data_IF_624956019049
#
_entry.id   IF_624956019049
#
_cell.length_a   1.000
_cell.length_b   1.000
_cell.length_c   1.000
_cell.angle_alpha   90.00
_cell.angle_beta   90.00
_cell.angle_gamma   90.00
#
_symmetry.space_group_name_H-M   'P 1'
#
loop_
_entity.id
_entity.type
_entity.pdbx_description
1 polymer ?
#
# COMPACT_ATOMS: atom_id res chain seq x y z
N UNK A 1 -19.42 -18.17 -14.60
CA UNK A 1 -18.79 -16.52 -14.58
C UNK A 1 -17.52 -17.00 -14.73
N UNK A 2 -16.84 -15.71 -15.82
CA UNK A 2 -15.07 -15.62 -15.81
C UNK A 2 -14.47 -15.62 -14.85
N UNK A 3 -13.65 -16.48 -14.33
CA UNK A 3 -12.63 -16.40 -13.23
C UNK A 3 -11.45 -14.76 -13.13
N UNK A 4 -12.09 -14.59 -11.59
CA UNK A 4 -11.04 -13.09 -11.34
C UNK A 4 -9.87 -13.28 -11.51
N UNK A 5 -8.93 -14.90 -11.50
CA UNK A 5 -7.81 -15.44 -11.52
C UNK A 5 -7.02 -14.55 -12.93
N UNK A 6 -5.75 -14.04 -12.99
CA UNK A 6 -5.13 -13.42 -13.94
C UNK A 6 -3.98 -13.21 -13.34
N UNK A 7 -2.55 -14.11 -14.41
CA UNK A 7 -0.95 -13.84 -14.50
C UNK A 7 -0.77 -12.29 -14.74
N UNK A 8 -2.05 -11.60 -15.23
CA UNK A 8 -1.44 -9.84 -15.92
C UNK A 8 -2.59 -8.95 -14.59
N UNK A 9 -3.23 -9.63 -13.86
CA UNK A 9 -3.73 -8.73 -12.14
C UNK A 9 -2.53 -8.23 -11.92
N UNK A 10 -2.65 -6.74 -11.55
CA UNK A 10 -1.75 -6.20 -10.58
C UNK A 10 -2.20 -6.38 -9.20
N UNK A 11 -1.84 -6.31 -7.91
CA UNK A 11 -1.47 -5.90 -6.76
C UNK A 11 -0.82 -4.82 -6.46
N UNK A 12 -2.07 -3.95 -5.58
CA UNK A 12 -1.52 -2.42 -5.08
C UNK A 12 -1.16 -2.58 -3.52
N UNK A 13 -0.47 -2.78 -3.22
CA UNK A 13 -0.15 -2.70 -1.46
C UNK A 13 0.19 -1.01 -1.12
N UNK A 14 -0.10 -0.88 0.50
CA UNK A 14 -0.11 0.71 0.93
C UNK A 14 0.28 -0.22 2.73
N UNK A 15 1.23 1.18 3.16
CA UNK A 15 1.45 0.64 4.60
C UNK A 15 1.37 2.13 5.65
N UNK A 16 0.63 1.89 6.20
CA UNK A 16 1.11 2.46 7.48
C UNK A 16 2.26 2.44 8.28
N UNK A 17 3.22 2.86 8.88
CA UNK A 17 4.39 2.87 9.72
C UNK A 17 4.88 4.16 11.04
N UNK A 18 5.11 3.73 11.72
CA UNK A 18 5.54 4.56 13.13
C UNK A 18 6.78 5.28 13.00
N UNK A 19 7.28 5.06 11.74
CA UNK A 19 8.01 6.33 10.92
C UNK A 19 9.10 5.48 9.63
N UNK A 20 10.14 5.76 9.15
CA UNK A 20 10.73 5.80 8.22
C UNK A 20 12.11 4.50 8.33
N UNK A 21 12.68 4.24 8.96
CA UNK A 21 13.38 3.25 9.57
C UNK A 21 12.67 2.46 9.49
N UNK A 22 13.08 0.91 8.84
CA UNK A 22 11.88 -0.18 9.15
C UNK A 22 13.66 -1.08 10.15
N UNK A 23 14.76 -0.86 10.79
CA UNK A 23 15.31 -1.55 11.40
C UNK A 23 14.62 -0.89 13.08
N UNK A 24 14.11 0.00 12.87
CA UNK A 24 13.69 0.86 14.42
C UNK A 24 12.27 1.08 14.18
N UNK A 25 11.54 1.00 13.04
CA UNK A 25 10.10 1.43 13.42
C UNK A 25 9.30 0.10 12.71
N UNK A 26 7.95 0.33 12.87
CA UNK A 26 7.08 -0.63 12.75
C UNK A 26 5.87 -0.54 11.77
N UNK A 27 5.39 -1.58 11.25
CA UNK A 27 3.99 -1.16 10.30
C UNK A 27 2.74 -1.72 11.46
N UNK A 28 2.11 -0.20 11.15
CA UNK A 28 0.94 -0.20 12.11
C UNK A 28 -0.49 -0.48 11.05
N UNK A 29 -0.62 -0.42 9.89
CA UNK A 29 -1.39 -1.20 9.00
C UNK A 29 -1.01 -1.37 7.64
N UNK A 30 -2.15 -1.87 6.74
CA UNK A 30 -1.44 -2.61 5.68
C UNK A 30 -3.08 -2.68 4.61
N UNK A 31 -2.95 -2.64 4.20
CA UNK A 31 -4.26 -2.55 2.73
C UNK A 31 -3.66 -2.79 1.26
N UNK A 32 -4.56 -3.29 0.52
CA UNK A 32 -4.29 -3.98 -0.64
C UNK A 32 -5.46 -3.79 -1.58
N UNK A 33 -4.98 -3.73 -2.73
CA UNK A 33 -6.09 -3.86 -3.99
C UNK A 33 -5.82 -4.52 -4.72
N UNK A 34 -6.97 -5.47 -5.27
CA UNK A 34 -6.35 -5.97 -7.20
C UNK A 34 -6.99 -5.27 -7.88
N UNK A 35 -6.29 -5.21 -8.84
CA UNK A 35 -7.04 -4.52 -10.45
C UNK A 35 -6.77 -5.64 -11.81
N UNK A 36 -7.42 -5.66 -12.66
CA UNK A 36 -7.00 -5.66 -14.23
C UNK A 36 -5.71 -4.79 -14.35
N UNK A 37 -5.59 -5.27 -15.69
CA UNK A 37 -4.33 -4.69 -16.39
C UNK A 37 -4.60 -3.23 -16.99
N UNK A 38 -6.11 -3.03 -17.12
CA UNK A 38 -6.81 -1.88 -17.35
C UNK A 38 -6.82 -0.81 -16.21
N UNK A 39 -6.40 -1.64 -14.85
CA UNK A 39 -6.42 -0.70 -13.90
C UNK A 39 -8.09 -0.50 -12.97
N UNK A 40 -8.94 -2.04 -13.51
CA UNK A 40 -10.37 -1.78 -13.14
C UNK A 40 -10.40 -2.58 -11.69
N UNK A 41 -11.00 -2.11 -10.69
CA UNK A 41 -11.07 -2.60 -9.25
C UNK A 41 -11.63 -4.12 -9.33
N UNK A 42 -10.70 -5.08 -8.97
CA UNK A 42 -11.42 -6.63 -8.77
C UNK A 42 -11.66 -6.98 -7.29
N UNK A 43 -10.82 -6.53 -7.12
CA UNK A 43 -11.68 -6.85 -5.42
C UNK A 43 -10.90 -5.85 -4.70
N UNK A 44 -11.57 -5.33 -3.36
CA UNK A 44 -10.55 -4.68 -2.17
C UNK A 44 -10.02 -5.79 -1.40
N UNK A 45 -8.81 -5.79 -0.88
CA UNK A 45 -8.70 -6.75 0.22
C UNK A 45 -8.78 -5.92 1.24
N UNK A 46 -8.69 -6.88 2.53
CA UNK A 46 -8.36 -6.67 3.92
C UNK A 46 -7.76 -5.84 4.18
N UNK A 47 -8.26 -4.70 4.94
CA UNK A 47 -7.39 -2.95 5.51
C UNK A 47 -7.14 -3.71 7.26
N UNK A 48 -5.68 -3.62 7.45
CA UNK A 48 -5.78 -4.47 8.72
C UNK A 48 -5.21 -3.08 9.39
N UNK A 49 -5.34 -2.89 10.93
CA UNK A 49 -4.34 -2.34 11.51
C UNK A 49 -3.76 -3.30 12.61
N UNK A 50 -2.67 -3.51 12.79
CA UNK A 50 -2.05 -3.99 13.86
C UNK A 50 -1.36 -3.46 15.10
N UNK A 51 -1.53 -4.11 16.02
CA UNK A 51 -1.13 -3.89 17.34
C UNK A 51 0.08 -3.72 17.39
N UNK A 52 1.06 -2.45 18.06
CA UNK A 52 2.24 -2.54 18.47
C UNK A 52 2.23 -1.62 19.81
N UNK A 53 3.04 -1.71 20.10
CA UNK A 53 3.65 -1.65 21.76
C UNK A 53 3.47 0.21 22.35
N UNK A 54 2.27 0.56 23.48
CA UNK A 54 2.26 1.98 23.64
C UNK A 54 3.65 2.57 23.53
N UNK A 55 4.91 1.80 24.23
CA UNK A 55 6.22 2.46 24.29
C UNK A 55 6.78 2.35 22.97
N UNK A 56 6.65 1.81 21.99
CA UNK A 56 6.68 2.00 20.51
C UNK A 56 6.27 3.41 19.98
N UNK A 57 5.07 3.17 19.90
CA UNK A 57 4.16 4.77 19.82
C UNK A 57 4.66 5.96 20.28
N UNK A 58 4.94 6.17 21.62
CA UNK A 58 5.77 7.14 21.89
C UNK A 58 6.75 7.51 21.81
N UNK A 59 7.75 6.86 20.85
CA UNK A 59 8.90 6.78 20.81
C UNK A 59 8.74 8.04 19.05
N UNK A 60 7.60 7.53 18.46
CA UNK A 60 7.25 8.45 17.08
C UNK A 60 7.59 10.25 17.39
N UNK A 61 8.17 9.93 15.44
CA UNK A 61 8.20 11.88 15.66
C UNK A 61 6.69 12.89 16.03
N UNK A 62 6.46 13.78 16.11
CA UNK A 62 5.49 14.56 16.36
C UNK A 62 4.84 14.57 15.05
N UNK A 63 6.05 14.43 13.70
CA UNK A 63 4.48 14.66 13.06
C UNK A 63 3.87 13.30 12.40
N UNK A 64 4.44 12.17 12.47
CA UNK A 64 3.92 10.56 12.37
C UNK A 64 3.06 10.55 13.55
N UNK A 65 3.17 11.12 14.89
CA UNK A 65 2.58 11.43 15.82
C UNK A 65 0.99 11.87 15.68
N UNK A 66 0.89 13.48 15.20
CA UNK A 66 0.07 14.38 14.93
C UNK A 66 -0.44 13.75 13.71
N UNK A 67 0.00 12.95 12.94
CA UNK A 67 -0.95 12.52 12.01
C UNK A 67 -1.64 11.33 11.32
N UNK A 68 -1.06 10.22 12.32
CA UNK A 68 -1.63 8.92 12.65
C UNK A 68 -3.04 9.13 13.87
N UNK A 69 -2.98 10.38 15.01
CA UNK A 69 -3.42 10.90 15.44
C UNK A 69 -5.46 11.62 14.80
N UNK A 70 -4.92 12.37 13.98
CA UNK A 70 -5.70 12.79 13.62
C UNK A 70 -7.07 11.99 12.50
N UNK A 71 -5.88 10.73 12.21
CA UNK A 71 -6.94 9.82 11.46
C UNK A 71 -7.43 8.56 12.03
N UNK A 72 -7.20 8.95 13.60
CA UNK A 72 -7.68 7.81 14.19
C UNK A 72 -6.90 6.52 14.64
N UNK A 73 -6.18 6.39 13.77
CA UNK A 73 -5.22 5.78 13.27
C UNK A 73 -3.94 4.46 14.29
N UNK A 74 -3.99 5.15 15.34
CA UNK A 74 -3.18 5.33 16.85
C UNK A 74 -4.15 5.30 17.82
N UNK A 75 -5.57 5.17 17.60
CA UNK A 75 -6.26 4.77 18.60
C UNK A 75 -6.93 2.91 18.22
N UNK A 76 -7.12 2.84 17.11
CA UNK A 76 -7.41 1.48 16.40
C UNK A 76 -5.57 0.86 16.52
N UNK A 77 -4.84 1.03 16.25
CA UNK A 77 -3.24 -0.05 16.76
C UNK A 77 -3.58 -0.44 18.27
N UNK A 78 -3.98 0.45 19.33
CA UNK A 78 -3.95 -0.26 20.84
C UNK A 78 -5.10 -0.42 20.95
N UNK A 79 -6.35 -1.00 20.54
CA UNK A 79 -7.19 -1.64 20.52
C UNK A 79 -7.15 -3.00 19.59
N UNK A 80 -6.51 -3.02 18.19
CA UNK A 80 -6.32 -4.01 17.68
C UNK A 80 -5.66 -5.20 18.24
N UNK A 81 -5.63 -6.66 18.10
CA UNK A 81 -5.21 -7.72 18.45
C UNK A 81 -4.16 -8.66 17.56
N UNK A 82 -4.16 -7.43 15.56
CA UNK A 82 -3.62 -8.56 14.87
C UNK A 82 -1.98 -8.05 14.75
N UNK A 83 -1.14 -8.83 14.82
CA UNK A 83 0.31 -8.93 14.35
C UNK A 83 0.74 -9.04 12.99
N UNK A 84 1.83 -8.70 12.55
CA UNK A 84 2.46 -9.06 11.45
C UNK A 84 2.15 -10.18 10.89
N UNK A 85 2.55 -11.26 11.93
CA UNK A 85 2.10 -12.68 11.07
C UNK A 85 1.10 -12.75 10.32
N UNK A 86 -0.11 -12.29 11.47
CA UNK A 86 -1.61 -12.61 11.17
C UNK A 86 -2.29 -11.71 9.94
N UNK A 87 -1.27 -10.95 9.94
CA UNK A 87 -1.52 -9.94 8.21
C UNK A 87 -1.01 -10.03 7.48
N UNK A 88 0.62 -11.04 7.23
CA UNK A 88 0.79 -11.35 6.16
C UNK A 88 -0.16 -12.84 5.41
N UNK A 89 -0.45 -13.68 6.51
CA UNK A 89 -0.96 -14.73 6.14
C UNK A 89 -2.34 -14.37 5.76
N UNK A 90 -3.30 -13.14 6.29
CA UNK A 90 -4.52 -13.00 5.43
C UNK A 90 -4.39 -12.15 4.26
N UNK A 91 -2.92 -11.45 3.96
CA UNK A 91 -2.61 -10.66 2.85
C UNK A 91 -2.78 -11.72 1.90
N UNK A 92 -1.90 -12.68 1.85
CA UNK A 92 -1.65 -14.17 0.83
C UNK A 92 -2.83 -14.93 0.87
N UNK A 93 -3.71 -14.93 1.78
CA UNK A 93 -4.88 -16.19 1.42
C UNK A 93 -5.94 -15.06 0.40
N UNK A 94 -5.57 -13.57 0.15
CA UNK A 94 -6.81 -12.55 -0.48
C UNK A 94 -6.06 -12.35 -1.63
N UNK A 95 -4.19 -12.66 -1.74
CA UNK A 95 -4.19 -11.93 -3.25
C UNK A 95 -3.88 -13.25 -4.29
N UNK A 96 -3.66 -14.09 -3.19
CA UNK A 96 -3.47 -15.61 -4.36
C UNK A 96 -4.39 -15.92 -4.91
N UNK A 97 -6.31 -15.64 -4.52
CA UNK A 97 -6.81 -15.81 -5.28
C UNK A 97 -7.12 -15.21 -6.68
N UNK A 98 -6.51 -14.01 -7.28
CA UNK A 98 -6.20 -13.26 -7.79
C UNK A 98 -5.56 -13.63 -8.91
N UNK A 99 -3.86 -14.02 -8.19
CA UNK A 99 -2.71 -13.28 -9.08
C UNK A 99 -1.63 -14.58 -8.65
N UNK A 100 -1.03 -15.22 -9.53
CA UNK A 100 0.30 -16.24 -8.91
C UNK A 100 1.49 -15.60 -8.46
N UNK A 101 2.15 -16.35 -7.70
CA UNK A 101 3.02 -16.06 -7.25
C UNK A 101 4.19 -15.61 -8.30
N UNK A 102 5.02 -14.59 -8.09
CA UNK A 102 6.21 -13.81 -8.99
C UNK A 102 5.56 -13.62 -9.91
N UNK A 103 4.61 -13.03 -10.02
CA UNK A 103 3.35 -12.28 -11.68
C UNK A 103 2.89 -11.25 -11.29
N UNK A 104 2.78 -10.14 -10.16
CA UNK A 104 2.49 -8.96 -9.89
C UNK A 104 4.07 -8.84 -9.29
N UNK A 105 4.04 -6.90 -10.34
CA UNK A 105 4.79 -6.23 -9.53
C UNK A 105 4.21 -5.97 -8.19
N UNK A 106 5.09 -5.04 -7.30
CA UNK A 106 4.25 -4.27 -6.28
C UNK A 106 4.22 -3.08 -5.98
N UNK A 107 2.71 -2.68 -6.93
CA UNK A 107 1.94 -1.45 -7.41
C UNK A 107 1.69 -0.80 -5.61
N UNK A 108 2.57 0.54 -5.71
CA UNK A 108 1.84 1.98 -5.14
C UNK A 108 2.68 3.48 -4.93
N UNK A 109 2.47 4.41 -4.24
CA UNK A 109 3.25 5.21 -4.24
C UNK A 109 4.49 5.31 -3.40
N UNK A 110 5.22 5.20 -4.18
CA UNK A 110 6.76 5.38 -3.20
C UNK A 110 6.99 3.71 -3.03
N UNK A 111 6.64 2.38 -3.63
CA UNK A 111 6.03 1.55 -2.63
C UNK A 111 7.54 0.74 -2.55
N UNK A 112 8.61 1.56 -3.07
CA UNK A 112 10.07 0.75 -2.66
C UNK A 112 10.10 1.11 -1.42
N UNK A 113 9.45 1.54 -0.66
CA UNK A 113 10.11 2.31 0.74
C UNK A 113 8.63 0.71 1.56
N UNK A 114 7.86 0.50 1.43
CA UNK A 114 6.97 -0.39 1.65
C UNK A 114 7.62 -1.81 1.79
N UNK A 115 8.35 -1.82 0.42
CA UNK A 115 9.20 -3.24 0.24
C UNK A 115 10.11 -3.53 1.47
N UNK A 116 10.47 -2.23 1.87
CA UNK A 116 11.78 -2.50 3.09
C UNK A 116 11.18 -2.96 4.19
N UNK A 117 10.03 -2.71 4.24
CA UNK A 117 9.15 -3.03 5.56
C UNK A 117 8.61 -4.27 5.32
N UNK A 118 8.12 -4.97 4.20
CA UNK A 118 7.52 -6.01 4.02
C UNK A 118 8.53 -7.24 4.33
N UNK A 119 9.98 -7.19 3.48
CA UNK A 119 11.44 -7.55 3.77
C UNK A 119 11.64 -8.08 5.51
N UNK A 120 11.66 -7.06 6.11
CA UNK A 120 11.73 -7.22 7.32
C UNK A 120 10.66 -7.75 8.27
N UNK A 121 9.80 -7.43 7.94
CA UNK A 121 8.34 -7.84 8.80
C UNK A 121 7.25 -8.89 8.09
N UNK A 122 6.79 -8.85 6.81
CA UNK A 122 6.34 -10.23 6.31
C UNK A 122 7.34 -10.64 5.10
N UNK A 123 8.13 -11.33 5.43
CA UNK A 123 9.07 -11.84 4.03
C UNK A 123 8.15 -12.99 3.15
N UNK A 124 7.71 -13.65 2.95
CA UNK A 124 6.63 -14.67 2.86
C UNK A 124 5.47 -13.55 1.62
N UNK A 125 4.87 -12.50 2.29
CA UNK A 125 4.50 -11.43 0.97
C UNK A 125 5.41 -10.95 0.29
N UNK A 126 6.42 -10.31 0.84
CA UNK A 126 7.49 -9.74 0.12
C UNK A 126 8.10 -10.86 -1.33
N UNK A 127 8.06 -11.94 -0.81
CA UNK A 127 8.79 -12.65 -1.69
C UNK A 127 7.56 -13.33 -3.10
N UNK A 128 6.31 -13.08 -2.30
CA UNK A 128 5.10 -13.42 -3.45
C UNK A 128 5.28 -12.59 -4.26
N UNK A 129 5.58 -11.19 -4.55
CA UNK A 129 5.56 -10.22 -5.25
C UNK A 129 6.73 -10.54 -6.43
N UNK A 130 6.53 -10.16 -7.78
CA UNK A 130 7.41 -9.87 -8.69
C UNK A 130 8.84 -8.95 -8.44
N UNK A 131 10.09 -9.36 -8.38
CA UNK A 131 10.77 -8.28 -8.36
C UNK A 131 11.11 -6.74 -8.42
N UNK A 132 9.86 -6.62 -10.04
CA UNK A 132 9.98 -5.03 -10.19
C UNK A 132 8.90 -4.70 -9.57
N UNK A 133 8.95 -2.72 -9.68
CA UNK A 133 7.48 -2.57 -9.40
C UNK A 133 6.54 -1.64 -10.06
N UNK A 134 5.30 -1.44 -10.04
CA UNK A 134 4.81 -0.42 -10.52
C UNK A 134 4.71 0.88 -9.44
N UNK A 135 5.59 1.76 -9.29
CA UNK A 135 5.40 2.81 -8.45
C UNK A 135 5.26 3.92 -9.51
N UNK A 136 3.57 4.78 -9.06
CA UNK A 136 3.02 5.96 -9.57
C UNK A 136 3.96 7.09 -9.07
N UNK A 137 4.74 7.10 -7.74
CA UNK A 137 5.38 8.67 -7.36
C UNK A 137 6.46 8.67 -9.04
N UNK A 138 7.47 7.19 -9.19
CA UNK A 138 7.66 7.35 -10.77
C UNK A 138 7.12 8.47 -11.50
N UNK A 139 6.44 7.95 -11.69
CA UNK A 139 5.52 7.98 -13.11
C UNK A 139 5.05 9.94 -12.80
N UNK A 140 4.47 10.22 -11.36
CA UNK A 140 4.50 11.76 -11.29
C UNK A 140 5.68 12.49 -11.20
N UNK A 141 6.62 11.93 -10.98
CA UNK A 141 7.77 12.66 -10.89
C UNK A 141 8.48 13.12 -12.54
N UNK A 142 8.20 11.84 -13.33
CA UNK A 142 8.53 11.92 -14.85
C UNK A 142 7.64 12.85 -15.16
N UNK A 143 5.74 13.08 -14.99
CA UNK A 143 5.09 13.68 -15.77
C UNK A 143 5.14 15.02 -15.40
N UNK A 144 6.01 15.74 -13.86
CA UNK A 144 6.01 17.17 -13.51
C UNK A 144 7.43 17.28 -14.58
N UNK A 145 8.20 16.80 -14.98
CA UNK A 145 9.34 16.94 -15.59
C UNK A 145 9.32 17.34 -16.91
N UNK A 146 8.12 16.65 -17.85
CA UNK A 146 7.75 16.18 -18.91
C UNK A 146 6.75 17.10 -19.63
N UNK A 147 6.00 17.66 -18.84
CA UNK A 147 4.64 18.16 -19.36
C UNK A 147 4.61 19.66 -19.02
N UNK A 148 4.58 20.86 -19.24
CA UNK A 148 3.76 21.83 -18.63
C UNK A 148 2.40 22.38 -18.47
N UNK A 149 2.60 22.68 -17.24
CA UNK A 149 1.27 23.13 -16.78
C UNK A 149 0.54 21.45 -16.15
N UNK A 150 1.08 20.94 -16.11
CA UNK A 150 0.23 19.38 -15.28
C UNK A 150 -0.38 20.09 -13.87
N UNK A 151 -1.44 20.54 -13.72
CA UNK A 151 -2.08 20.92 -12.24
C UNK A 151 -1.92 19.64 -11.19
N UNK A 152 -1.34 20.16 -10.32
CA UNK A 152 -1.14 19.55 -9.53
C UNK A 152 -2.19 18.54 -9.15
N UNK A 153 -2.06 17.20 -8.34
CA UNK A 153 -3.36 16.12 -8.15
C UNK A 153 -3.27 16.55 -6.45
N UNK A 154 -4.51 16.96 -6.48
CA UNK A 154 -4.70 17.08 -4.68
C UNK A 154 -4.98 16.21 -4.32
N UNK A 155 -3.97 15.61 -3.33
CA UNK A 155 -4.04 14.55 -2.24
C UNK A 155 -5.16 14.70 -1.29
N UNK A 156 -6.43 14.02 -0.79
CA UNK A 156 -7.08 13.55 0.48
C UNK A 156 -5.87 13.88 1.50
N UNK A 157 -5.58 14.44 2.60
CA UNK A 157 -4.90 14.16 3.68
C UNK A 157 -4.84 13.28 4.79
N UNK A 158 -5.77 12.41 3.98
CA UNK A 158 -6.35 10.94 5.17
C UNK A 158 -5.60 10.17 6.22
N UNK A 159 -4.00 9.97 5.17
CA UNK A 159 -3.36 8.93 5.07
C UNK A 159 -3.73 7.91 6.18
N UNK A 160 -4.58 6.75 5.45
CA UNK A 160 -4.93 5.71 5.59
C UNK A 160 -4.50 4.68 4.54
N UNK A 161 -4.09 3.34 4.82
CA UNK A 161 -3.22 2.45 3.21
C UNK A 161 -4.86 2.62 2.25
N UNK A 162 -5.77 2.15 2.94
CA UNK A 162 -7.10 2.80 2.10
C UNK A 162 -7.25 3.19 0.89
N UNK A 163 -7.32 4.80 1.85
CA UNK A 163 -7.76 5.64 0.82
C UNK A 163 -6.51 6.64 0.08
N UNK A 164 -5.33 5.71 0.33
CA UNK A 164 -3.97 6.69 -0.42
C UNK A 164 -4.23 5.21 -1.90
N UNK A 165 -4.42 4.15 -1.41
CA UNK A 165 -4.68 3.07 -2.74
C UNK A 165 -5.82 3.49 -3.83
N UNK A 166 -7.13 4.17 -3.04
CA UNK A 166 -8.17 4.56 -3.34
C UNK A 166 -7.78 5.34 -4.69
N UNK A 167 -7.02 6.23 -4.77
CA UNK A 167 -6.42 7.17 -5.38
C UNK A 167 -5.93 6.88 -7.19
N UNK A 168 -5.34 5.16 -6.72
CA UNK A 168 -4.87 4.73 -8.23
C UNK A 168 -6.01 5.17 -9.66
N UNK A 169 -7.03 5.38 -9.21
CA UNK A 169 -8.19 6.17 -10.14
C UNK A 169 -7.50 7.63 -10.90
N UNK A 170 -6.79 8.38 -10.01
CA UNK A 170 -5.90 9.98 -10.03
C UNK A 170 -5.15 9.69 -11.16
N UNK A 171 -4.74 8.53 -11.02
CA UNK A 171 -3.33 8.23 -11.37
C UNK A 171 -3.76 8.10 -13.86
N UNK A 172 -4.49 8.17 -13.88
CA UNK A 172 -5.11 7.98 -15.00
C UNK A 172 -4.81 9.64 -15.76
N UNK A 173 -3.52 9.43 -16.22
CA UNK A 173 -2.98 10.12 -17.29
C UNK A 173 -3.99 9.94 -18.70
N UNK A 174 -5.01 10.40 -18.83
CA UNK A 174 -5.15 11.01 -20.25
C UNK A 174 -4.61 10.16 -21.24
N UNK A 175 -5.64 8.69 -21.20
CA UNK A 175 -5.63 7.39 -22.26
C UNK A 175 -6.14 8.17 -23.02
N UNK A 176 -5.31 8.39 -24.96
CA UNK A 176 -5.77 9.52 -25.92
C UNK A 176 -7.04 8.57 -26.45
N UNK A 177 -8.26 8.64 -26.01
CA UNK A 177 -9.54 8.43 -26.78
C UNK A 177 -9.11 7.97 -28.19
N UNK A 178 -8.83 7.04 -28.63
CA UNK A 178 -8.81 6.07 -30.08
C UNK A 178 -10.14 6.79 -30.48
#
# INVERSE_FOLDING_TARGET
MASLFSNKNLIWIDLEMTGLNPEKEKIIEIATIVTDSDLNILAEGPNMVLRQDSSLLELMDDWNKNHHSNSGLLDAVKISNLNEQQAEIETLDFISKFVGEGRSPMCGNTVSHDRRFLSLYMPKLEAYFHYRHIDVSTIKELAFRWIENIDGFEKSNTHRALDDLSLIHISEPTRPRS
#
